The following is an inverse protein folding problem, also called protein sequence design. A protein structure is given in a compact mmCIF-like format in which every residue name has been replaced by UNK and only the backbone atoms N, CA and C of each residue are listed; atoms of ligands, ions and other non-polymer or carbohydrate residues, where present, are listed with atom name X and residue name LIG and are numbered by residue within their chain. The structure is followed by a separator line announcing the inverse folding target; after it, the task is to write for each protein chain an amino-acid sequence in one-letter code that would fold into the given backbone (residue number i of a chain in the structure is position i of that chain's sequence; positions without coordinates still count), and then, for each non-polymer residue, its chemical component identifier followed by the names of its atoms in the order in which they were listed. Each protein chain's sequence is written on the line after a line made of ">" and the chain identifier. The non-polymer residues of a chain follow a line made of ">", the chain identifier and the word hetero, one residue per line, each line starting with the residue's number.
data_IF_882539025441
#
_entry.id   IF_882539025441
#
_cell.length_a   1.000
_cell.length_b   1.000
_cell.length_c   1.000
_cell.angle_alpha   90.00
_cell.angle_beta   90.00
_cell.angle_gamma   90.00
#
_symmetry.space_group_name_H-M   'P 1'
#
loop_
_entity.id
_entity.type
_entity.pdbx_description
1 polymer ?
#
# COMPACT_ATOMS: atom_id res chain seq x y z
N UNK A 1 -9.29 -24.56 -1.49
CA UNK A 1 -9.73 -23.18 -1.09
C UNK A 1 -10.39 -23.62 0.39
N UNK A 2 -11.64 -23.90 0.48
CA UNK A 2 -12.04 -24.36 1.68
C UNK A 2 -11.36 -24.59 3.00
N UNK A 3 -10.22 -25.37 2.73
CA UNK A 3 -9.19 -25.98 3.93
C UNK A 3 -8.30 -24.72 4.35
N UNK A 4 -7.98 -24.10 3.08
CA UNK A 4 -7.40 -22.86 3.25
C UNK A 4 -8.31 -21.31 4.49
N UNK A 5 -9.52 -21.39 4.04
CA UNK A 5 -10.15 -20.29 4.12
C UNK A 5 -10.39 -20.66 6.05
N UNK A 6 -10.74 -21.88 6.08
CA UNK A 6 -11.22 -22.18 7.52
C UNK A 6 -10.12 -22.15 7.97
N UNK A 7 -8.65 -22.15 7.77
CA UNK A 7 -7.58 -22.06 8.59
C UNK A 7 -7.03 -20.61 9.00
N UNK A 8 -7.06 -19.77 7.66
CA UNK A 8 -6.85 -18.46 7.93
C UNK A 8 -7.91 -17.96 8.95
N UNK A 9 -9.21 -17.84 8.69
CA UNK A 9 -10.40 -17.30 9.44
C UNK A 9 -10.34 -17.50 10.77
N UNK A 10 -9.60 -18.59 11.44
CA UNK A 10 -9.13 -18.03 12.53
C UNK A 10 -8.02 -17.07 13.19
N UNK A 11 -7.49 -16.71 12.54
CA UNK A 11 -6.52 -15.69 13.29
C UNK A 11 -6.48 -14.30 12.24
N UNK A 12 -7.33 -14.23 10.46
CA UNK A 12 -7.75 -13.51 9.89
C UNK A 12 -9.05 -13.21 9.42
N UNK A 13 -9.53 -11.91 9.36
CA UNK A 13 -10.87 -11.23 8.55
C UNK A 13 -10.87 -11.95 7.31
N UNK A 14 -11.05 -13.04 7.07
CA UNK A 14 -10.96 -13.34 5.46
C UNK A 14 -12.05 -12.74 4.64
N UNK A 15 -11.99 -12.92 3.66
CA UNK A 15 -13.01 -12.35 2.23
C UNK A 15 -13.10 -13.23 1.33
N UNK A 16 -14.02 -13.89 0.77
CA UNK A 16 -13.44 -15.41 -0.20
C UNK A 16 -14.47 -14.62 -1.43
N UNK A 17 -13.84 -15.19 -2.49
CA UNK A 17 -14.39 -14.99 -4.13
C UNK A 17 -13.78 -15.88 -4.91
N UNK A 18 -14.57 -15.95 -6.08
CA UNK A 18 -14.37 -16.85 -6.94
C UNK A 18 -13.97 -16.65 -7.94
N UNK A 19 -13.62 -15.42 -8.25
CA UNK A 19 -12.40 -14.96 -9.21
C UNK A 19 -11.92 -13.49 -9.52
N UNK A 20 -11.21 -13.29 -10.13
CA UNK A 20 -10.02 -12.07 -9.87
C UNK A 20 -11.17 -10.79 -9.48
N UNK A 21 -12.59 -10.91 -10.50
CA UNK A 21 -13.23 -9.44 -10.56
C UNK A 21 -14.24 -9.38 -9.66
N UNK A 22 -14.35 -10.40 -8.77
CA UNK A 22 -15.12 -10.44 -7.84
C UNK A 22 -14.20 -9.95 -6.61
N UNK A 23 -12.99 -10.32 -6.44
CA UNK A 23 -11.78 -10.01 -5.46
C UNK A 23 -11.58 -8.48 -5.67
N UNK A 24 -11.62 -7.90 -7.24
CA UNK A 24 -11.13 -6.35 -6.85
C UNK A 24 -12.83 -5.60 -6.86
N UNK A 25 -13.61 -6.11 -6.68
CA UNK A 25 -14.65 -5.28 -6.22
C UNK A 25 -15.07 -5.33 -4.55
N UNK A 26 -14.21 -6.15 -3.95
CA UNK A 26 -14.26 -6.26 -2.68
C UNK A 26 -13.19 -5.30 -2.31
N UNK A 27 -11.99 -5.72 -2.79
CA UNK A 27 -10.76 -4.41 -2.64
C UNK A 27 -11.30 -2.95 -2.75
N UNK A 28 -12.25 -2.72 -3.55
CA UNK A 28 -12.81 -1.70 -3.75
C UNK A 28 -13.49 -1.28 -2.33
N UNK A 29 -14.43 -1.71 -1.68
CA UNK A 29 -15.36 -1.93 -0.86
C UNK A 29 -14.85 -2.07 0.52
N UNK A 30 -13.96 -3.06 0.43
CA UNK A 30 -13.46 -2.91 1.66
C UNK A 30 -11.83 -2.58 1.93
N UNK A 31 -11.11 -2.39 3.05
CA UNK A 31 -9.60 -1.96 4.07
C UNK A 31 -9.28 -3.53 3.33
N UNK A 32 -8.46 -3.91 2.50
CA UNK A 32 -8.13 -5.43 2.10
C UNK A 32 -6.42 -4.89 2.36
N UNK A 33 -5.63 -6.16 3.77
CA UNK A 33 -4.12 -5.98 3.84
C UNK A 33 -3.12 -6.77 2.83
N UNK A 34 -3.81 -7.93 2.12
CA UNK A 34 -3.05 -8.52 1.66
C UNK A 34 -3.91 -9.63 0.77
N UNK A 35 -3.97 -10.04 -0.39
CA UNK A 35 -4.53 -10.46 -1.29
C UNK A 35 -3.82 -12.46 -1.31
N UNK A 36 -4.41 -13.22 -1.12
CA UNK A 36 -3.93 -14.06 -1.39
C UNK A 36 -4.67 -14.87 -2.65
N UNK A 37 -4.72 -15.60 -4.22
CA UNK A 37 -4.56 -15.85 -4.97
C UNK A 37 -4.43 -16.84 -5.65
N UNK A 38 -5.03 -17.79 -5.94
CA UNK A 38 -4.84 -19.14 -6.78
C UNK A 38 -4.70 -18.40 -8.73
N UNK A 39 -3.60 -19.04 -8.63
CA UNK A 39 -3.07 -18.25 -10.31
C UNK A 39 -4.00 -19.03 -11.53
N UNK A 40 -4.72 -19.74 -11.31
CA UNK A 40 -5.71 -20.42 -11.99
C UNK A 40 -7.27 -20.29 -11.23
N UNK A 41 -7.95 -19.10 -11.92
CA UNK A 41 -9.47 -18.84 -11.68
C UNK A 41 -10.25 -19.07 -13.05
N UNK A 42 -11.50 -19.37 -12.86
CA UNK A 42 -12.22 -18.63 -13.89
C UNK A 42 -12.29 -17.11 -14.16
N UNK A 43 -12.99 -16.90 -15.19
CA UNK A 43 -13.08 -14.88 -15.54
C UNK A 43 -11.66 -14.27 -15.69
N UNK A 44 -11.26 -14.06 -14.69
CA UNK A 44 -10.13 -13.53 -14.49
C UNK A 44 -8.91 -14.32 -13.28
N UNK A 45 -8.13 -14.83 -14.45
CA UNK A 45 -6.75 -15.21 -13.51
C UNK A 45 -6.19 -14.28 -12.38
N UNK A 46 -5.42 -15.10 -11.53
CA UNK A 46 -4.48 -14.54 -10.43
C UNK A 46 -3.81 -13.76 -11.00
N UNK A 47 -3.20 -13.77 -12.42
CA UNK A 47 -2.06 -12.99 -12.81
C UNK A 47 -2.47 -11.53 -13.22
N UNK A 48 -3.71 -11.88 -14.15
CA UNK A 48 -4.40 -10.81 -14.15
C UNK A 48 -4.43 -10.14 -13.35
N UNK A 49 -5.68 -10.52 -12.28
CA UNK A 49 -5.31 -9.98 -10.73
C UNK A 49 -5.01 -9.08 -10.24
N UNK A 50 -3.50 -9.65 -9.69
CA UNK A 50 -2.34 -9.06 -9.33
C UNK A 50 -1.84 -8.04 -10.40
N UNK A 51 -2.26 -8.10 -11.68
CA UNK A 51 -1.38 -6.76 -12.78
C UNK A 51 -2.39 -5.57 -12.60
N UNK A 52 -3.84 -6.00 -12.64
CA UNK A 52 -4.46 -5.12 -12.55
C UNK A 52 -4.51 -3.94 -10.88
N UNK A 53 -4.29 -5.02 -9.74
CA UNK A 53 -4.01 -4.57 -8.26
C UNK A 53 -2.82 -3.86 -8.60
N UNK A 54 -1.52 -4.05 -9.48
CA UNK A 54 -0.27 -3.54 -8.81
C UNK A 54 0.03 -2.31 -9.92
N UNK A 55 -0.84 -2.56 -11.34
CA UNK A 55 -1.40 -1.18 -12.42
C UNK A 55 -2.18 -0.02 -11.62
N UNK A 56 -2.82 -0.26 -10.70
CA UNK A 56 -3.86 0.88 -10.00
C UNK A 56 -3.13 1.38 -8.81
N UNK A 57 -3.00 2.76 -8.73
CA UNK A 57 -2.00 3.73 -7.98
C UNK A 57 -3.05 3.40 -5.97
N UNK A 58 -4.59 3.04 -6.66
CA UNK A 58 -5.32 3.44 -5.23
C UNK A 58 -5.16 2.17 -4.41
N UNK A 59 -4.85 1.01 -5.25
CA UNK A 59 -4.48 -0.53 -4.10
C UNK A 59 -3.23 -0.86 -4.93
N UNK A 60 -2.07 -0.14 -5.48
CA UNK A 60 -1.12 -0.94 -6.16
C UNK A 60 -0.22 -1.27 -4.58
N UNK A 61 -0.18 -0.86 -3.45
CA UNK A 61 0.10 -1.25 -2.19
C UNK A 61 -0.20 -2.84 -1.50
N UNK A 62 -1.22 -3.12 -1.96
CA UNK A 62 -1.43 -4.09 -1.12
C UNK A 62 -0.96 -5.13 -1.70
N UNK A 63 0.16 -6.19 -1.10
CA UNK A 63 0.71 -7.72 -1.15
C UNK A 63 -0.03 -8.34 -1.84
N UNK A 64 0.16 -9.13 -3.02
CA UNK A 64 -0.24 -10.07 -3.59
C UNK A 64 0.96 -11.19 -3.43
N UNK A 65 -0.07 -12.43 -2.82
CA UNK A 65 0.70 -13.84 -2.68
C UNK A 65 0.08 -14.42 -4.13
N UNK A 66 0.54 -15.17 -5.21
CA UNK A 66 0.40 -16.10 -5.61
C UNK A 66 0.00 -17.58 -5.18
N UNK A 67 -0.74 -18.27 -5.63
CA UNK A 67 -0.67 -19.90 -5.29
C UNK A 67 -0.63 -20.42 -7.00
N UNK A 68 0.24 -21.21 -6.99
CA UNK A 68 0.49 -21.78 -8.11
C UNK A 68 0.96 -23.54 -8.09
N UNK A 69 0.72 -24.58 -9.24
CA UNK A 69 0.84 -25.83 -9.11
C UNK A 69 1.92 -26.13 -9.99
N UNK A 70 2.35 -24.99 -11.09
CA UNK A 70 3.03 -25.21 -12.11
C UNK A 70 4.60 -24.68 -11.71
N UNK A 71 5.75 -25.46 -11.95
CA UNK A 71 7.15 -24.96 -11.93
C UNK A 71 7.60 -24.37 -12.91
N UNK A 72 6.64 -24.64 -14.11
CA UNK A 72 7.44 -24.15 -15.35
C UNK A 72 7.96 -22.76 -15.27
N UNK A 73 9.32 -22.33 -15.78
CA UNK A 73 9.73 -21.18 -16.19
C UNK A 73 8.75 -20.35 -16.92
N UNK A 74 8.25 -20.52 -17.32
CA UNK A 74 7.27 -19.41 -18.36
C UNK A 74 6.26 -18.45 -17.71
N UNK A 75 5.84 -19.31 -16.69
CA UNK A 75 4.72 -18.75 -15.87
C UNK A 75 5.34 -18.09 -14.66
N UNK A 76 6.66 -18.41 -14.06
CA UNK A 76 7.79 -17.72 -13.19
C UNK A 76 7.88 -16.95 -13.85
N UNK A 77 8.35 -16.24 -15.13
CA UNK A 77 8.26 -15.43 -15.33
C UNK A 77 7.53 -14.10 -15.62
N UNK A 78 5.80 -14.54 -16.34
CA UNK A 78 5.15 -13.84 -16.03
C UNK A 78 4.48 -13.52 -15.18
N UNK A 79 5.11 -14.41 -13.85
CA UNK A 79 4.52 -13.96 -12.09
C UNK A 79 5.34 -13.24 -11.87
N UNK A 80 6.71 -13.25 -12.08
CA UNK A 80 7.79 -12.20 -11.87
C UNK A 80 7.54 -10.68 -12.17
N UNK A 81 6.96 -10.85 -13.17
CA UNK A 81 6.18 -9.53 -14.26
C UNK A 81 5.40 -8.84 -13.98
N UNK A 82 4.78 -9.58 -12.97
CA UNK A 82 3.36 -9.68 -12.91
C UNK A 82 3.32 -8.26 -11.94
N UNK A 83 4.60 -8.28 -10.90
CA UNK A 83 4.59 -7.62 -9.25
C UNK A 83 4.21 -8.47 -8.38
N UNK A 84 3.91 -9.72 -8.19
CA UNK A 84 3.22 -10.32 -6.73
C UNK A 84 4.42 -10.19 -6.03
N UNK A 85 4.15 -10.23 -4.65
CA UNK A 85 5.34 -9.88 -3.49
C UNK A 85 6.06 -11.09 -3.00
N UNK A 86 5.09 -12.42 -3.35
CA UNK A 86 5.43 -13.82 -3.28
C UNK A 86 4.71 -14.97 -4.07
N UNK A 87 5.43 -16.18 -4.46
CA UNK A 87 4.79 -17.56 -4.91
C UNK A 87 4.76 -17.97 -4.08
N UNK A 88 3.79 -19.17 -3.95
CA UNK A 88 3.44 -20.63 -3.04
C UNK A 88 3.21 -21.55 -4.02
N UNK A 89 4.19 -22.35 -4.25
CA UNK A 89 3.83 -23.61 -4.83
C UNK A 89 3.07 -24.65 -4.50
N UNK A 90 1.85 -25.42 -5.21
CA UNK A 90 0.81 -26.59 -4.52
C UNK A 90 1.71 -28.06 -4.85
N UNK A 91 1.58 -28.83 -3.96
CA UNK A 91 1.37 -28.35 -2.44
C UNK A 91 2.27 -27.48 -1.32
N UNK A 92 1.82 -26.70 -0.50
CA UNK A 92 2.15 -26.12 0.51
C UNK A 92 2.15 -26.42 1.90
N UNK A 93 3.12 -26.48 2.79
CA UNK A 93 2.58 -26.26 4.42
C UNK A 93 1.95 -25.52 4.54
N UNK A 94 0.99 -25.33 5.30
CA UNK A 94 0.32 -23.98 5.99
C UNK A 94 0.84 -23.40 6.77
N UNK A 95 1.94 -23.75 7.84
CA UNK A 95 2.85 -22.69 9.04
C UNK A 95 3.93 -21.96 7.68
N UNK A 96 4.30 -22.79 6.89
CA UNK A 96 4.97 -21.69 5.78
C UNK A 96 4.45 -20.74 4.90
N UNK A 97 3.36 -20.71 4.78
CA UNK A 97 2.14 -19.66 4.00
C UNK A 97 2.22 -18.74 5.30
N UNK A 98 1.69 -19.53 6.01
CA UNK A 98 1.02 -18.76 7.56
C UNK A 98 2.59 -17.65 7.71
N UNK A 99 3.70 -18.01 8.07
CA UNK A 99 4.95 -17.66 8.34
C UNK A 99 5.08 -16.46 6.72
N UNK A 100 5.12 -16.51 5.64
CA UNK A 100 5.11 -15.63 4.32
C UNK A 100 4.06 -14.56 4.67
N UNK A 101 2.53 -15.04 5.15
CA UNK A 101 1.97 -14.22 5.10
C UNK A 101 2.23 -12.96 6.01
N UNK A 102 2.67 -13.18 7.35
CA UNK A 102 3.16 -12.53 9.00
C UNK A 102 4.46 -11.69 8.07
N UNK A 103 5.06 -11.97 7.21
CA UNK A 103 6.12 -11.11 7.16
C UNK A 103 5.96 -10.56 6.26
N UNK A 104 5.10 -10.51 5.10
CA UNK A 104 4.29 -9.21 4.43
C UNK A 104 3.81 -8.43 5.27
N UNK A 105 3.13 -8.26 5.84
CA UNK A 105 2.09 -7.85 6.81
C UNK A 105 3.12 -7.32 7.99
N UNK A 106 4.01 -7.40 8.43
CA UNK A 106 4.78 -7.51 9.25
C UNK A 106 6.27 -6.15 8.86
N UNK A 107 6.66 -6.27 7.50
CA UNK A 107 7.11 -5.07 6.56
C UNK A 107 6.35 -4.05 6.44
N UNK A 108 5.42 -4.69 5.93
CA UNK A 108 4.14 -3.45 6.00
C UNK A 108 4.36 -2.43 7.06
N UNK A 109 4.18 -2.86 8.02
CA UNK A 109 3.93 -2.31 9.27
C UNK A 109 4.84 -1.74 10.00
N UNK A 110 6.48 -2.12 9.80
CA UNK A 110 7.98 -1.72 9.67
C UNK A 110 7.99 -0.17 8.89
N UNK A 111 7.23 -0.72 7.47
CA UNK A 111 6.86 0.15 7.32
C UNK A 111 6.88 2.04 7.30
N UNK A 112 5.32 1.77 7.81
CA UNK A 112 4.21 2.44 8.68
C UNK A 112 4.82 3.02 9.80
N UNK A 113 5.73 2.42 10.80
CA UNK A 113 6.45 2.62 11.92
C UNK A 113 7.65 3.93 11.43
N UNK A 114 8.43 3.60 10.31
CA UNK A 114 9.59 4.19 9.71
C UNK A 114 9.33 5.82 9.17
N UNK A 115 7.67 4.95 8.28
CA UNK A 115 7.05 6.95 7.87
C UNK A 115 6.90 8.12 8.92
N UNK A 116 6.44 7.55 10.12
CA UNK A 116 5.99 7.99 11.87
C UNK A 116 6.99 8.60 11.95
N UNK A 117 8.25 7.70 11.78
CA UNK A 117 9.52 8.60 12.53
C UNK A 117 10.43 9.57 11.71
N UNK A 118 10.34 9.06 10.42
CA UNK A 118 11.40 9.99 9.37
C UNK A 118 10.29 10.30 8.71
N UNK A 119 9.73 11.76 8.42
CA UNK A 119 9.17 12.63 7.34
C UNK A 119 9.89 12.87 6.22
N UNK A 120 11.06 12.49 6.10
CA UNK A 120 12.09 12.55 4.89
C UNK A 120 12.09 11.22 4.10
N UNK A 121 12.19 11.56 2.71
CA UNK A 121 12.50 10.14 1.63
C UNK A 121 13.83 9.62 1.72
N UNK A 122 14.90 10.07 2.18
CA UNK A 122 16.08 10.20 2.06
C UNK A 122 16.68 9.45 2.75
N UNK A 123 16.06 9.17 3.69
CA UNK A 123 16.65 8.48 5.11
C UNK A 123 16.16 6.71 5.15
N UNK A 124 15.38 6.23 3.99
CA UNK A 124 14.86 4.83 4.22
C UNK A 124 16.08 4.00 3.93
N UNK A 125 15.69 2.80 4.37
CA UNK A 125 16.96 1.90 4.11
C UNK A 125 16.04 0.24 4.14
N UNK A 126 14.32 0.80 3.69
CA UNK A 126 13.46 -0.40 3.82
C UNK A 126 12.81 -0.63 2.14
N UNK A 127 12.92 -1.89 1.67
CA UNK A 127 12.10 -2.06 0.46
C UNK A 127 11.05 -1.51 0.04
N UNK A 128 11.15 -0.19 -0.15
CA UNK A 128 9.40 0.65 -0.65
C UNK A 128 9.27 0.21 -2.13
N UNK A 129 8.24 0.05 -2.48
CA UNK A 129 8.09 0.03 -3.95
C UNK A 129 8.59 1.39 -4.61
N UNK A 130 9.11 1.68 -5.52
CA UNK A 130 9.32 2.99 -6.68
C UNK A 130 8.11 3.68 -6.68
N UNK A 131 6.88 2.95 -6.81
CA UNK A 131 5.66 3.79 -7.05
C UNK A 131 5.38 4.45 -5.66
N UNK A 132 5.50 3.91 -4.30
CA UNK A 132 5.15 4.49 -3.19
C UNK A 132 5.39 5.29 -2.69
N UNK A 133 6.87 5.77 -2.74
CA UNK A 133 8.08 6.31 -2.99
C UNK A 133 7.58 7.38 -3.97
N UNK A 134 7.40 7.61 -4.89
CA UNK A 134 7.03 8.39 -6.03
C UNK A 134 5.76 9.05 -5.48
N UNK A 135 4.54 7.97 -4.62
CA UNK A 135 3.85 8.49 -4.23
C UNK A 135 3.76 9.75 -3.45
N UNK A 136 4.22 9.39 -2.31
CA UNK A 136 5.17 10.29 -1.15
C UNK A 136 5.78 11.35 -1.45
N UNK A 137 6.53 11.46 -2.42
CA UNK A 137 7.08 12.48 -3.11
C UNK A 137 6.45 13.19 -3.42
N UNK A 138 5.58 13.00 -4.38
CA UNK A 138 4.36 13.93 -4.55
C UNK A 138 3.43 15.02 -3.93
N UNK A 139 3.34 13.49 -2.95
CA UNK A 139 2.24 14.24 -1.69
C UNK A 139 3.29 15.17 -0.74
N UNK A 140 4.48 15.43 -0.66
CA UNK A 140 5.44 15.90 -0.15
C UNK A 140 5.57 17.47 -0.96
N UNK A 141 5.70 16.81 -2.25
CA UNK A 141 6.04 18.44 -3.37
C UNK A 141 4.87 19.66 -3.02
N UNK A 142 3.51 18.95 -3.33
CA UNK A 142 2.06 19.78 -3.25
C UNK A 142 2.32 20.08 -1.68
N UNK A 143 2.58 19.72 -1.17
CA UNK A 143 2.03 20.14 0.55
C UNK A 143 3.08 20.82 0.71
N UNK A 144 4.86 21.01 0.01
CA UNK A 144 5.13 22.26 0.03
C UNK A 144 5.04 23.39 -0.88
N UNK A 145 4.82 23.53 -1.59
CA UNK A 145 3.78 24.47 -2.88
C UNK A 145 2.51 24.91 -1.82
N UNK A 146 2.11 24.32 -1.08
CA UNK A 146 0.44 24.97 -0.32
C UNK A 146 0.63 24.92 1.60
N UNK A 147 2.04 25.15 1.74
CA UNK A 147 2.58 25.07 3.56
C UNK A 147 1.61 26.71 3.95
N UNK A 148 1.37 27.65 3.10
CA UNK A 148 0.34 28.88 3.74
C UNK A 148 -0.91 28.56 3.57
N UNK A 149 -1.10 27.76 2.61
CA UNK A 149 -2.81 27.88 1.95
C UNK A 149 -3.44 27.08 3.49
N UNK A 150 -4.12 27.98 4.32
CA UNK A 150 -5.27 27.45 5.26
C UNK A 150 -6.65 27.09 4.75
N UNK A 151 -6.86 27.15 3.17
CA UNK A 151 -8.01 26.51 2.63
C UNK A 151 -7.92 25.19 1.94
N UNK A 152 -6.54 24.93 1.81
CA UNK A 152 -6.14 23.45 1.05
C UNK A 152 -7.45 22.58 1.96
N UNK A 153 -7.65 21.61 1.06
CA UNK A 153 -8.68 20.83 0.92
C UNK A 153 -8.25 19.12 1.15
N UNK A 154 -8.80 18.28 1.16
CA UNK A 154 -8.53 17.17 1.56
C UNK A 154 -9.06 16.35 -0.28
N UNK A 155 -9.97 17.24 -0.53
CA UNK A 155 -10.47 17.16 -2.06
C UNK A 155 -9.79 17.79 -3.43
N UNK A 156 -8.61 18.90 -2.64
CA UNK A 156 -7.97 19.41 -3.45
C UNK A 156 -6.60 18.40 -3.75
N UNK A 157 -6.11 18.31 -2.54
CA UNK A 157 -4.68 17.13 -2.28
C UNK A 157 -5.31 16.36 -3.83
N UNK A 158 -6.40 15.39 -3.40
CA UNK A 158 -6.93 14.06 -4.01
C UNK A 158 -6.91 14.53 -5.55
N UNK A 159 -7.62 15.68 -6.32
CA UNK A 159 -6.97 15.74 -7.30
C UNK A 159 -6.07 15.92 -7.77
N UNK A 160 -4.88 16.68 -7.12
CA UNK A 160 -3.69 17.22 -7.35
C UNK A 160 -2.81 15.23 -7.50
N UNK A 161 -3.22 14.41 -6.94
CA UNK A 161 -2.87 13.09 -6.98
C UNK A 161 -3.44 12.42 -8.15
N UNK A 162 -4.60 12.46 -8.54
CA UNK A 162 -5.07 11.55 -9.50
C UNK A 162 -5.46 10.38 -8.45
N UNK A 163 -6.26 10.88 -7.80
CA UNK A 163 -6.83 9.49 -6.65
C UNK A 163 -8.18 10.52 -6.07
N UNK A 164 -9.39 9.43 -5.88
CA UNK A 164 -10.34 9.83 -5.40
C UNK A 164 -10.18 10.25 -3.55
N UNK A 165 -10.88 10.66 -2.80
CA UNK A 165 -10.91 10.94 -1.12
C UNK A 165 -10.53 9.82 -0.77
N UNK A 166 -11.07 8.98 -0.84
CA UNK A 166 -11.47 7.62 -0.32
C UNK A 166 -10.29 6.94 -0.50
N UNK A 167 -9.98 6.81 -1.86
CA UNK A 167 -8.40 6.04 -2.17
C UNK A 167 -7.24 7.15 -1.35
N UNK A 168 -6.92 7.85 -1.26
CA UNK A 168 -6.07 9.20 -0.71
C UNK A 168 -6.31 8.66 0.97
N UNK A 169 -7.32 8.29 1.60
CA UNK A 169 -7.36 8.34 2.95
C UNK A 169 -6.31 6.94 3.15
N UNK A 170 -7.17 6.11 2.69
CA UNK A 170 -6.53 4.96 2.22
C UNK A 170 -5.09 4.53 2.11
N UNK A 171 -4.67 5.51 1.33
CA UNK A 171 -3.17 5.17 0.86
C UNK A 171 -2.22 5.78 1.66
N UNK A 172 -2.57 7.26 1.85
CA UNK A 172 -1.49 7.73 3.29
C UNK A 172 -1.77 7.17 3.93
N UNK A 173 -3.57 6.82 4.80
CA UNK A 173 -3.13 6.11 5.91
C UNK A 173 -2.11 4.55 6.09
N UNK A 174 -2.19 4.07 4.90
CA UNK A 174 -1.79 2.53 4.72
C UNK A 174 -0.10 2.88 4.92
N UNK A 175 0.16 4.11 3.93
CA UNK A 175 1.99 4.18 4.09
C UNK A 175 2.07 4.79 5.30
N UNK A 176 1.44 5.27 5.83
CA UNK A 176 1.73 6.28 7.40
C UNK A 176 0.85 6.18 8.13
N UNK A 177 -0.12 5.30 8.50
CA UNK A 177 -0.92 5.05 9.51
C UNK A 177 -1.17 6.43 10.08
N UNK A 178 -1.42 7.77 9.35
CA UNK A 178 -1.62 9.17 9.77
C UNK A 178 -3.10 9.26 8.76
N UNK A 179 -4.46 9.97 9.30
CA UNK A 179 -5.17 10.65 8.14
C UNK A 179 -4.40 11.52 7.48
N UNK A 180 -5.04 11.45 6.23
CA UNK A 180 -4.71 12.58 5.55
C UNK A 180 -4.84 14.21 6.01
N UNK A 181 -5.30 14.78 6.53
CA UNK A 181 -5.43 16.17 7.67
C UNK A 181 -4.53 15.46 8.29
N UNK A 182 -3.98 14.85 9.68
CA UNK A 182 -2.82 14.75 10.69
C UNK A 182 -1.53 14.59 9.74
N UNK A 183 -1.60 13.88 8.58
CA UNK A 183 0.03 13.97 7.51
C UNK A 183 0.23 15.64 7.07
N UNK A 184 -0.89 16.03 6.29
CA UNK A 184 -0.79 17.83 6.38
C UNK A 184 -0.34 18.36 7.35
N UNK A 185 -0.88 17.81 8.77
CA UNK A 185 -0.80 18.69 10.33
C UNK A 185 1.11 18.29 10.34
N UNK A 186 0.97 17.28 10.01
CA UNK A 186 2.75 16.56 10.44
C UNK A 186 3.94 17.48 9.41
N UNK A 187 3.59 17.43 8.06
CA UNK A 187 4.43 18.02 7.37
C UNK A 187 4.25 19.46 7.49
N UNK A 188 3.56 20.27 8.08
CA UNK A 188 3.43 21.84 7.96
C UNK A 188 4.41 21.73 9.23
N UNK A 189 4.09 21.00 10.55
CA UNK A 189 4.84 21.28 11.33
C UNK A 189 6.22 20.88 11.50
N UNK A 190 6.41 20.42 10.67
CA UNK A 190 8.11 19.86 10.68
C UNK A 190 9.04 20.64 9.43
N UNK A 191 8.35 20.92 8.60
CA UNK A 191 8.95 22.40 7.59
C UNK A 191 8.64 23.97 8.38
N UNK A 192 8.09 23.77 9.14
CA UNK A 192 7.97 25.22 10.35
C UNK A 192 9.07 24.88 11.28
N UNK A 193 9.32 23.64 11.92
CA UNK A 193 10.41 23.30 12.85
C UNK A 193 11.91 23.57 12.19
N UNK A 194 11.63 23.12 11.19
CA UNK A 194 12.97 23.50 9.97
C UNK A 194 13.18 24.60 9.92
N UNK A 195 12.00 25.66 9.11
CA UNK A 195 12.59 27.27 9.19
C UNK A 195 12.73 27.34 10.33
N UNK A 196 12.21 27.68 11.59
CA UNK A 196 12.72 28.02 13.35
C UNK A 196 14.44 27.75 13.17
N UNK A 197 14.95 26.28 13.18
CA UNK A 197 15.87 25.49 13.62
C UNK A 197 17.10 26.77 12.21
N UNK A 198 16.83 26.83 11.17
CA UNK A 198 17.38 27.50 10.26
C UNK A 198 17.46 28.96 10.46
N UNK A 199 17.10 29.60 11.86
CA UNK A 199 16.56 30.91 12.07
C UNK A 199 16.16 31.80 10.70
N UNK A 200 15.34 31.20 10.12
CA UNK A 200 14.78 31.94 8.73
C UNK A 200 13.00 32.70 9.29
N UNK A 201 12.99 32.99 10.43
CA UNK A 201 11.74 33.33 10.78
C UNK A 201 10.98 33.65 11.84
N UNK A 202 10.38 34.07 12.73
CA UNK A 202 9.79 34.39 13.82
C UNK A 202 8.21 33.40 13.78
N UNK A 203 7.56 32.84 15.15
CA UNK A 203 6.86 31.63 15.56
C UNK A 203 5.42 32.51 14.66
N UNK A 204 5.35 33.89 14.56
CA UNK A 204 4.15 34.14 13.83
C UNK A 204 4.45 34.13 12.40
N UNK A 205 5.22 33.68 11.67
CA UNK A 205 5.43 34.02 9.67
C UNK A 205 5.27 32.23 10.07
N UNK A 206 4.99 31.33 10.46
CA UNK A 206 5.21 29.98 10.33
C UNK A 206 4.25 28.94 10.16
N UNK A 207 3.33 29.67 11.05
CA UNK A 207 1.65 29.48 11.66
C UNK A 207 0.59 29.86 10.56
#
# INVERSE_FOLDING_TARGET
>A
RQYLKSKLATIYNVFDCDNGHEALEIIHRREIDLVISDVMMPVMDGIELCKAIKSNIEINHIPVILLTAHVSDTHVKDGLSSGANDYVFKPFNFDLLLARIQNLLDNNERLRQSFQKRISPKDMNVEVTDYDEQFLQKCYDFLRKNLTNSELTIEDFGKELGVSRVHLYRKIKYLTNLSPSRFILNVRLKVAADLLRQGGGSVSCVC
#
